data_IF_645975010281
#
_entry.id   IF_645975010281
#
_cell.length_a   1.000
_cell.length_b   1.000
_cell.length_c   1.000
_cell.angle_alpha   90.00
_cell.angle_beta   90.00
_cell.angle_gamma   90.00
#
_symmetry.space_group_name_H-M   'P 1'
#
loop_
_entity.id
_entity.type
_entity.pdbx_description
1 polymer ?
#
# COMPACT_ATOMS: atom_id res chain seq x y z
N UNK A 1 0.71 -20.02 5.92
CA UNK A 1 0.89 -18.98 5.34
C UNK A 1 -0.30 -18.09 6.04
N UNK A 2 -0.85 -17.40 6.87
CA UNK A 2 -1.84 -17.49 7.64
C UNK A 2 -2.44 -15.82 7.52
N UNK A 3 -1.96 -14.76 7.02
CA UNK A 3 -2.83 -13.94 7.01
C UNK A 3 -2.61 -13.16 5.63
N UNK A 4 -2.91 -13.92 4.39
CA UNK A 4 -3.16 -13.16 2.77
C UNK A 4 -4.69 -13.32 2.75
N UNK A 5 -5.16 -11.93 2.32
CA UNK A 5 -6.59 -12.45 2.00
C UNK A 5 -6.35 -11.62 0.03
N UNK A 6 -6.70 -12.56 -0.90
CA UNK A 6 -6.53 -11.79 -2.03
C UNK A 6 -5.17 -11.17 -2.43
N UNK A 7 -4.09 -11.78 -2.08
CA UNK A 7 -2.41 -11.58 -2.10
C UNK A 7 -1.94 -10.80 -1.68
N UNK A 8 -3.31 -9.76 -0.92
CA UNK A 8 -2.50 -8.95 0.12
C UNK A 8 -2.10 -9.43 1.53
N UNK A 9 -1.06 -9.31 1.99
CA UNK A 9 -0.36 -9.55 3.54
C UNK A 9 -1.26 -8.63 4.75
N UNK A 10 -2.19 -9.10 4.98
CA UNK A 10 -2.81 -8.46 5.87
C UNK A 10 -2.37 -8.28 7.82
N UNK A 11 -1.32 -8.62 8.18
CA UNK A 11 -0.72 -8.16 9.06
C UNK A 11 -0.99 -6.59 9.22
N UNK A 12 -0.50 -5.27 8.26
CA UNK A 12 -0.75 -3.79 9.25
C UNK A 12 -1.90 -4.09 7.97
N UNK A 13 -2.66 -2.61 8.68
CA UNK A 13 -3.78 -1.58 8.27
C UNK A 13 -3.35 -1.04 7.35
N UNK A 14 -3.68 -0.79 5.99
CA UNK A 14 -3.60 -0.18 4.91
C UNK A 14 -4.29 1.53 5.34
N UNK A 15 -3.43 2.31 4.58
CA UNK A 15 -3.78 3.57 4.56
C UNK A 15 -5.34 3.56 3.63
N UNK A 16 -6.35 4.58 4.38
CA UNK A 16 -7.86 4.60 4.16
C UNK A 16 -7.94 4.41 2.42
N UNK A 17 -8.00 5.21 1.42
CA UNK A 17 -8.54 4.69 0.16
C UNK A 17 -7.85 3.21 -0.62
N UNK A 18 -6.33 3.12 0.06
CA UNK A 18 -5.44 2.59 -1.04
C UNK A 18 -5.77 0.79 -1.33
N UNK A 19 -7.26 0.43 -0.17
CA UNK A 19 -7.26 -1.01 -0.25
C UNK A 19 -7.76 -1.33 -1.70
N UNK A 20 -8.68 -0.91 -2.06
CA UNK A 20 -9.34 -1.12 -4.07
C UNK A 20 -8.33 -1.16 -4.98
N UNK A 21 -7.15 0.08 -4.90
CA UNK A 21 -6.05 -0.09 -5.85
C UNK A 21 -5.36 -1.31 -5.35
N UNK A 22 -4.80 -1.16 -4.25
CA UNK A 22 -3.97 -2.60 -4.35
C UNK A 22 -4.49 -3.97 -4.83
N UNK A 23 -6.05 -3.92 -4.69
CA UNK A 23 -6.63 -5.04 -5.10
C UNK A 23 -6.66 -5.16 -6.25
N UNK A 24 -6.80 -3.97 -7.16
CA UNK A 24 -6.64 -4.21 -8.43
C UNK A 24 -5.28 -4.77 -9.30
N UNK A 25 -4.53 -4.15 -8.47
CA UNK A 25 -3.02 -4.43 -9.40
C UNK A 25 -3.17 -6.23 -9.12
N UNK A 26 -3.41 -6.85 -7.90
CA UNK A 26 -3.29 -8.57 -7.65
C UNK A 26 -4.37 -8.75 -8.77
N UNK A 27 -5.68 -8.23 -8.93
CA UNK A 27 -6.62 -9.14 -9.70
C UNK A 27 -6.28 -8.55 -11.46
N UNK A 28 -5.76 -7.65 -11.66
CA UNK A 28 -5.27 -7.65 -12.74
C UNK A 28 -4.13 -8.54 -13.21
N UNK A 29 -3.57 -9.59 -12.20
CA UNK A 29 -1.96 -10.10 -12.35
C UNK A 29 -1.01 -9.17 -12.59
N UNK A 30 -1.12 -7.57 -12.07
CA UNK A 30 0.24 -7.32 -12.44
C UNK A 30 1.47 -7.51 -11.34
N UNK A 31 0.51 -7.89 -9.95
CA UNK A 31 1.56 -8.23 -8.58
C UNK A 31 0.74 -9.67 -8.35
N UNK A 32 1.93 -10.57 -8.02
CA UNK A 32 1.73 -11.50 -7.26
C UNK A 32 1.07 -11.55 -5.50
N UNK A 33 1.70 -10.51 -4.99
CA UNK A 33 1.44 -10.24 -3.60
C UNK A 33 1.58 -8.83 -2.98
N UNK A 34 0.91 -8.12 -2.56
CA UNK A 34 1.50 -6.86 -1.67
C UNK A 34 2.06 -7.05 0.10
N UNK A 35 2.89 -6.61 0.26
CA UNK A 35 3.20 -6.35 1.72
C UNK A 35 3.26 -4.90 2.47
N UNK A 36 1.84 -4.38 3.19
CA UNK A 36 1.90 -3.01 3.54
C UNK A 36 2.95 -2.59 4.27
N UNK A 37 3.40 -1.61 4.44
CA UNK A 37 4.65 -1.48 5.64
C UNK A 37 3.76 -1.14 6.89
N UNK A 38 4.51 -0.05 7.74
CA UNK A 38 3.87 0.88 8.51
C UNK A 38 3.62 1.99 7.91
N UNK A 39 2.38 2.46 8.99
CA UNK A 39 1.41 3.75 8.78
C UNK A 39 1.68 4.41 9.55
N UNK A 40 2.75 5.90 8.81
CA UNK A 40 2.95 7.06 9.77
C UNK A 40 2.43 8.45 9.45
N UNK A 41 1.72 8.49 10.37
CA UNK A 41 0.95 10.18 10.69
C UNK A 41 0.56 11.06 11.48
N UNK A 42 1.27 12.27 10.91
CA UNK A 42 1.60 13.28 11.65
C UNK A 42 -0.12 13.89 12.21
N UNK A 43 -0.39 14.40 13.47
CA UNK A 43 -1.65 14.48 14.56
C UNK A 43 -2.17 15.64 13.35
N UNK A 44 -1.87 16.31 13.09
CA UNK A 44 -2.30 17.41 11.59
C UNK A 44 -3.01 16.52 10.24
N UNK A 45 -3.56 15.64 10.30
CA UNK A 45 -3.91 14.86 9.31
C UNK A 45 -5.21 15.65 8.44
N UNK A 46 -4.69 16.12 7.46
CA UNK A 46 -5.20 17.09 6.43
C UNK A 46 -5.58 15.86 5.53
N UNK A 47 -7.15 16.01 4.98
CA UNK A 47 -7.49 15.69 4.07
C UNK A 47 -6.37 15.67 2.79
N UNK A 48 -6.33 14.68 1.82
CA UNK A 48 -5.36 15.30 0.63
C UNK A 48 -5.19 14.21 -0.63
N UNK A 49 -4.68 14.19 -1.49
CA UNK A 49 -4.65 13.62 -2.62
C UNK A 49 -3.87 12.63 -2.30
N UNK A 50 -5.10 11.24 -3.07
CA UNK A 50 -3.95 10.23 -3.01
C UNK A 50 -2.97 10.12 -4.25
N UNK A 51 -2.04 9.70 -3.16
CA UNK A 51 -0.32 9.52 -4.46
C UNK A 51 -0.08 8.51 -3.94
N UNK A 52 0.34 7.60 -5.26
CA UNK A 52 1.82 6.11 -5.37
C UNK A 52 2.70 6.73 -5.97
N UNK A 53 3.66 6.56 -5.39
CA UNK A 53 5.27 6.90 -5.88
C UNK A 53 5.68 5.06 -6.38
N UNK A 54 6.56 5.25 -7.09
CA UNK A 54 7.71 4.19 -7.13
C UNK A 54 8.56 5.20 -6.80
N UNK A 55 9.60 4.01 -5.85
CA UNK A 55 10.81 4.66 -5.22
C UNK A 55 11.55 4.00 -5.89
N UNK A 56 11.98 2.28 -5.88
CA UNK A 56 12.89 1.44 -6.53
C UNK A 56 12.56 0.22 -6.67
N UNK A 57 13.20 -0.89 -7.01
CA UNK A 57 13.27 -1.86 -7.64
C UNK A 57 13.66 -3.09 -6.24
N UNK A 58 12.97 -3.83 -6.05
CA UNK A 58 13.82 -5.03 -5.03
C UNK A 58 14.00 -5.84 -5.92
N UNK A 59 15.08 -7.33 -5.27
CA UNK A 59 15.63 -8.05 -5.73
C UNK A 59 14.06 -9.08 -6.50
N UNK A 60 13.19 -8.99 -5.71
CA UNK A 60 11.61 -9.74 -6.09
C UNK A 60 10.41 -8.67 -6.27
N UNK A 61 10.70 -7.67 -6.61
CA UNK A 61 9.21 -6.81 -7.27
C UNK A 61 10.06 -5.06 -7.03
N UNK A 62 9.36 -4.12 -6.88
CA UNK A 62 9.70 -2.95 -6.43
C UNK A 62 9.03 -2.08 -4.89
N UNK A 63 9.85 -1.82 -4.61
CA UNK A 63 9.25 -0.43 -3.81
C UNK A 63 8.16 0.76 -3.82
N UNK A 64 6.97 0.88 -3.62
CA UNK A 64 6.16 2.27 -3.65
C UNK A 64 6.16 2.48 -2.03
N UNK A 65 5.84 4.27 -2.60
CA UNK A 65 5.51 5.06 -1.37
C UNK A 65 3.81 5.10 -1.89
N UNK A 66 2.62 5.10 -0.78
CA UNK A 66 1.71 5.48 -0.70
C UNK A 66 1.31 6.90 0.19
N UNK A 67 0.83 8.03 -0.43
CA UNK A 67 0.48 8.73 0.72
C UNK A 67 -1.27 9.39 0.49
N UNK A 68 -1.33 10.01 1.61
CA UNK A 68 -3.01 10.79 1.52
C UNK A 68 -2.87 11.53 2.54
N UNK A 69 -2.78 12.94 2.21
CA UNK A 69 -2.80 14.41 3.17
C UNK A 69 -1.17 13.81 4.05
N UNK A 70 -1.13 13.91 5.16
CA UNK A 70 0.13 13.71 6.07
C UNK A 70 0.13 12.06 6.49
N UNK A 71 -0.31 11.79 5.90
CA UNK A 71 -0.40 10.03 6.29
C UNK A 71 0.63 9.15 5.32
N UNK A 72 1.80 8.44 5.10
CA UNK A 72 2.30 7.76 4.35
C UNK A 72 2.63 6.19 4.84
N UNK A 73 2.85 5.49 3.96
CA UNK A 73 2.89 4.21 3.87
C UNK A 73 3.84 3.52 3.00
#
# INVERSE_FOLDING_TARGET
MKYRKKGIKREHSIIEDFEKDLQTLVEEGLVKSIIPGRIYTSPKAQSGRKVITYQYDTETGAKLLMKKGSTVQ
#
